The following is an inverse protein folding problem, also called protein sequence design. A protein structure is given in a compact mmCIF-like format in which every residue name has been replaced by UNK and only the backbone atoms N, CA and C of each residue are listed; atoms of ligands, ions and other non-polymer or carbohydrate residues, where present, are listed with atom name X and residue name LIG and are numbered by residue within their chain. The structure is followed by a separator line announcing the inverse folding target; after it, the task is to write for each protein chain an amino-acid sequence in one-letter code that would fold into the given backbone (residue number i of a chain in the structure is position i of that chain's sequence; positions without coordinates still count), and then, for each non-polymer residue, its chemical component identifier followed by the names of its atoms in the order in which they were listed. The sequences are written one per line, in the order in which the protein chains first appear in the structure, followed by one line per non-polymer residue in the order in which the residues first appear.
data_IF_414890497747
#
_entry.id   IF_414890497747
#
_cell.length_a   1.000
_cell.length_b   1.000
_cell.length_c   1.000
_cell.angle_alpha   90.00
_cell.angle_beta   90.00
_cell.angle_gamma   90.00
#
_symmetry.space_group_name_H-M   'P 1'
#
loop_
_entity.id
_entity.type
_entity.pdbx_description
1 polymer ?
#
# COMPACT_ATOMS: atom_id res chain seq x y z
N UNK A 1 -35.36 1.03 -0.55
CA UNK A 1 -34.47 1.75 -0.14
C UNK A 1 -33.25 1.45 -0.12
N UNK A 2 -32.19 1.45 -0.74
CA UNK A 2 -30.84 0.86 -0.27
C UNK A 2 -29.91 1.78 -0.74
N UNK A 3 -29.28 1.99 0.35
CA UNK A 3 -28.23 3.27 0.62
C UNK A 3 -27.10 3.40 -0.37
N UNK A 4 -26.85 4.94 -1.44
CA UNK A 4 -25.74 5.29 -2.08
C UNK A 4 -24.26 5.02 -1.31
N UNK A 5 -23.67 4.05 -1.77
CA UNK A 5 -22.25 4.20 -1.58
C UNK A 5 -21.31 5.54 -2.45
N UNK A 6 -21.52 6.97 -2.08
CA UNK A 6 -20.70 7.85 -2.25
C UNK A 6 -19.19 7.56 -2.61
N UNK A 7 -18.74 7.25 -3.51
CA UNK A 7 -17.48 6.85 -4.01
C UNK A 7 -17.28 8.66 -3.67
N UNK A 8 -15.98 8.62 -3.12
CA UNK A 8 -15.27 10.16 -2.68
C UNK A 8 -14.80 10.81 -4.67
N UNK A 9 -15.09 11.98 -4.54
CA UNK A 9 -14.54 13.10 -5.40
C UNK A 9 -13.29 13.68 -5.04
N UNK A 10 -12.64 14.33 -5.58
CA UNK A 10 -11.68 15.13 -5.28
C UNK A 10 -10.35 14.18 -6.42
N UNK A 11 -9.34 14.82 -6.89
CA UNK A 11 -9.01 15.51 -8.51
C UNK A 11 -7.55 15.98 -8.43
N UNK A 12 -7.70 16.26 -9.80
CA UNK A 12 -5.98 16.28 -10.42
C UNK A 12 -5.79 15.22 -11.53
N UNK A 13 -5.65 15.24 -12.64
CA UNK A 13 -5.36 16.21 -13.72
C UNK A 13 -4.19 16.92 -14.32
N UNK A 14 -3.72 15.66 -14.92
CA UNK A 14 -2.54 15.41 -15.47
C UNK A 14 -1.74 14.65 -15.89
N UNK A 15 -1.62 13.38 -14.83
CA UNK A 15 -1.20 12.12 -14.97
C UNK A 15 -1.70 11.09 -15.40
N UNK A 16 -2.84 11.52 -15.97
CA UNK A 16 -3.90 10.47 -15.62
C UNK A 16 -3.87 8.89 -16.29
N UNK A 17 -2.79 8.62 -16.98
CA UNK A 17 -2.60 7.59 -17.26
C UNK A 17 -1.87 6.40 -16.57
N UNK A 18 -0.64 6.95 -16.06
CA UNK A 18 0.19 6.23 -15.51
C UNK A 18 0.01 5.86 -14.00
N UNK A 19 -0.39 7.04 -13.53
CA UNK A 19 -1.20 6.50 -11.95
C UNK A 19 -2.40 6.12 -12.06
N UNK A 20 -3.20 6.44 -12.64
CA UNK A 20 -4.25 6.01 -12.92
C UNK A 20 -4.48 4.42 -13.11
N UNK A 21 -3.37 3.70 -13.89
CA UNK A 21 -3.29 2.35 -14.45
C UNK A 21 -2.28 1.28 -13.09
N UNK A 22 -1.66 2.14 -12.55
CA UNK A 22 -0.82 1.54 -11.08
C UNK A 22 -2.36 1.53 -10.03
N UNK A 23 -3.06 2.36 -9.62
CA UNK A 23 -4.05 2.39 -9.27
C UNK A 23 -5.05 1.61 -9.46
N UNK A 24 -5.60 1.46 -10.65
CA UNK A 24 -6.26 0.05 -11.05
C UNK A 24 -5.66 -1.24 -10.88
N UNK A 25 -4.00 -1.26 -11.31
CA UNK A 25 -3.33 -2.75 -10.92
C UNK A 25 -3.78 -3.63 -9.79
N UNK A 26 -2.91 -2.05 -8.40
CA UNK A 26 -3.38 -2.45 -7.42
C UNK A 26 -4.91 -3.02 -6.77
N UNK A 27 -5.69 -1.92 -6.94
CA UNK A 27 -7.18 -2.12 -6.79
C UNK A 27 -7.67 -3.44 -7.00
N UNK A 28 -6.89 -4.42 -8.31
CA UNK A 28 -7.50 -5.24 -9.06
C UNK A 28 -6.97 -6.49 -8.46
N UNK A 29 -5.90 -6.34 -8.09
CA UNK A 29 -4.82 -7.44 -7.35
C UNK A 29 -5.11 -8.38 -5.87
N UNK A 30 -5.36 -9.57 -6.25
CA UNK A 30 -5.36 -10.27 -5.21
C UNK A 30 -4.55 -11.41 -4.53
N UNK A 31 -3.42 -11.20 -5.07
CA UNK A 31 -1.94 -12.31 -4.75
C UNK A 31 -0.64 -11.12 -4.58
N UNK A 32 -0.37 -11.75 -3.12
CA UNK A 32 0.95 -11.13 -2.89
C UNK A 32 2.13 -11.07 -4.16
N UNK A 33 2.38 -11.80 -5.18
CA UNK A 33 3.45 -11.89 -6.04
C UNK A 33 3.07 -10.90 -6.98
N UNK A 34 1.78 -10.92 -7.23
CA UNK A 34 1.29 -10.08 -8.36
C UNK A 34 1.00 -8.41 -7.89
N UNK A 35 0.95 -7.93 -6.49
CA UNK A 35 0.83 -6.79 -5.78
C UNK A 35 2.19 -6.28 -5.79
N UNK A 36 3.00 -7.16 -5.56
CA UNK A 36 4.78 -7.00 -5.12
C UNK A 36 5.55 -6.75 -6.78
N UNK A 37 5.12 -7.61 -7.87
CA UNK A 37 5.66 -7.31 -9.32
C UNK A 37 5.16 -5.76 -9.74
N UNK A 38 4.06 -4.94 -9.32
CA UNK A 38 3.34 -3.89 -9.77
C UNK A 38 4.37 -2.90 -8.51
N UNK A 39 4.68 -3.20 -7.53
CA UNK A 39 5.62 -2.62 -7.06
C UNK A 39 6.88 -2.49 -7.66
N UNK A 40 7.62 -3.32 -7.90
CA UNK A 40 8.75 -3.27 -8.50
C UNK A 40 8.70 -2.63 -9.84
N UNK A 41 7.33 -2.94 -11.03
CA UNK A 41 7.80 -2.47 -11.97
C UNK A 41 7.77 -0.89 -12.10
N UNK A 42 6.88 -0.23 -10.82
CA UNK A 42 6.38 1.24 -11.45
C UNK A 42 6.75 1.88 -10.11
N UNK A 43 7.91 1.28 -9.22
CA UNK A 43 8.33 1.99 -7.93
C UNK A 43 8.84 3.37 -8.18
N UNK A 44 9.45 3.89 -9.46
CA UNK A 44 9.57 5.55 -9.59
C UNK A 44 8.14 6.04 -9.45
N UNK A 45 7.07 5.53 -9.70
CA UNK A 45 5.79 6.63 -10.19
C UNK A 45 5.25 5.85 -9.01
N UNK A 46 5.38 5.57 -7.88
CA UNK A 46 4.60 5.41 -6.34
C UNK A 46 4.57 6.78 -5.74
N UNK A 47 3.46 7.55 -5.51
CA UNK A 47 3.23 8.23 -4.54
C UNK A 47 2.59 7.84 -3.49
N UNK A 48 2.04 8.53 -2.58
CA UNK A 48 1.59 7.90 -1.14
C UNK A 48 0.37 7.21 -1.48
N UNK A 49 -0.55 7.91 -2.23
CA UNK A 49 -1.90 6.68 -2.57
C UNK A 49 -1.83 5.70 -2.84
N UNK A 50 -0.88 5.50 -4.02
CA UNK A 50 -0.11 3.92 -4.90
C UNK A 50 0.52 3.34 -3.39
N UNK A 51 1.63 3.86 -2.59
CA UNK A 51 1.80 3.65 -1.69
C UNK A 51 1.01 2.87 -0.23
N UNK A 52 0.14 2.94 -0.19
CA UNK A 52 -0.77 3.08 1.11
C UNK A 52 -1.67 2.10 0.47
N UNK A 53 -1.89 2.36 -0.89
CA UNK A 53 -3.29 0.99 -1.26
C UNK A 53 -2.23 -0.36 -1.27
N UNK A 54 -1.12 -0.09 -1.80
CA UNK A 54 -0.18 -1.52 -2.18
C UNK A 54 -0.12 -2.34 -0.93
N UNK A 55 0.64 -1.91 0.55
CA UNK A 55 1.11 -2.26 1.55
C UNK A 55 -0.42 -2.92 2.31
N UNK A 56 -1.77 -1.74 2.26
CA UNK A 56 -2.98 -2.27 2.74
C UNK A 56 -3.39 -3.72 1.68
N UNK A 57 -3.19 -3.82 0.53
CA UNK A 57 -4.10 -4.79 -0.56
C UNK A 57 -2.52 -6.20 -0.16
N UNK A 58 -1.80 -6.07 0.17
CA UNK A 58 -0.77 -6.73 0.80
C UNK A 58 -1.10 -7.47 1.90
N UNK A 59 -1.66 -6.74 2.81
CA UNK A 59 -1.69 -7.29 4.35
C UNK A 59 -3.19 -7.91 4.34
N UNK A 60 -4.32 -7.69 3.41
CA UNK A 60 -5.83 -8.15 2.75
C UNK A 60 -5.79 -9.19 2.30
N UNK A 61 -4.88 -8.91 1.76
CA UNK A 61 -5.08 -10.13 0.46
C UNK A 61 -3.89 -11.40 0.04
N UNK A 62 -2.82 -10.54 0.25
CA UNK A 62 -1.50 -11.02 0.01
C UNK A 62 -1.13 -12.35 1.16
N UNK A 63 -1.41 -12.55 2.21
CA UNK A 63 -1.32 -13.10 3.13
C UNK A 63 -2.24 -13.73 3.92
N UNK A 64 -2.59 -14.90 3.42
CA UNK A 64 -3.85 -15.50 4.22
C UNK A 64 -3.48 -16.57 5.81
N UNK A 65 -2.17 -16.64 5.63
CA UNK A 65 -2.09 -17.40 6.83
C UNK A 65 -1.05 -16.77 7.37
N UNK A 66 0.12 -17.60 8.45
CA UNK A 66 1.50 -17.28 8.69
C UNK A 66 2.52 -17.44 7.90
N UNK A 67 2.67 -18.51 6.78
CA UNK A 67 3.68 -18.90 5.72
C UNK A 67 3.75 -17.87 4.47
N UNK A 68 2.19 -17.61 4.56
CA UNK A 68 2.36 -16.19 3.05
C UNK A 68 2.82 -14.92 3.56
N UNK A 69 2.57 -14.83 5.29
CA UNK A 69 3.23 -13.51 5.88
C UNK A 69 4.43 -13.73 5.32
N UNK A 70 5.56 -15.14 5.77
CA UNK A 70 6.42 -14.61 6.43
C UNK A 70 7.44 -15.01 5.06
N UNK A 71 6.44 -15.51 3.73
CA UNK A 71 7.08 -15.47 2.46
C UNK A 71 6.81 -13.76 1.65
N UNK A 72 5.87 -13.40 1.83
CA UNK A 72 5.53 -11.90 1.92
C UNK A 72 7.14 -11.55 2.19
N UNK A 73 7.69 -10.87 3.37
CA UNK A 73 8.31 -10.44 4.52
C UNK A 73 9.48 -10.44 3.81
N UNK A 74 10.01 -11.64 3.37
CA UNK A 74 10.84 -12.32 2.87
C UNK A 74 11.44 -12.39 1.69
N UNK A 75 10.18 -11.86 0.62
CA UNK A 75 10.18 -11.46 -0.42
C UNK A 75 11.10 -10.24 -0.44
N UNK A 76 11.88 -9.72 -1.67
CA UNK A 76 13.48 -8.55 -1.59
C UNK A 76 12.24 -7.13 -1.97
N UNK A 77 11.12 -7.51 -3.05
CA UNK A 77 10.41 -6.67 -3.42
C UNK A 77 9.60 -5.80 -2.54
N UNK A 78 9.56 -6.62 -1.60
CA UNK A 78 8.58 -5.95 0.42
C UNK A 78 9.45 -5.22 0.37
N UNK A 79 11.04 -5.32 0.20
CA UNK A 79 11.61 -4.51 0.58
C UNK A 79 11.71 -2.85 0.49
N UNK A 80 11.31 -3.12 -1.46
CA UNK A 80 11.20 -1.74 -1.79
C UNK A 80 9.81 -0.93 -1.92
N UNK A 81 8.64 -1.68 -1.34
CA UNK A 81 7.63 -1.19 -1.09
C UNK A 81 7.84 -0.24 0.70
N UNK A 82 8.70 -1.34 1.63
CA UNK A 82 8.74 -0.63 3.00
C UNK A 82 9.78 0.93 2.59
N UNK A 83 10.77 0.73 1.85
CA UNK A 83 11.36 2.19 1.49
C UNK A 83 10.07 3.08 1.27
N UNK A 84 9.45 2.65 -0.27
CA UNK A 84 8.47 3.35 -0.87
C UNK A 84 7.31 4.23 0.85
N UNK A 85 7.06 2.90 1.77
CA UNK A 85 6.29 3.74 2.60
C UNK A 85 7.23 4.66 3.58
N UNK A 86 8.12 4.24 3.76
CA UNK A 86 9.23 5.44 4.72
C UNK A 86 9.21 6.86 3.84
N UNK A 87 9.31 6.88 2.72
CA UNK A 87 9.49 8.20 1.54
C UNK A 87 8.21 8.99 1.87
N UNK A 88 7.58 8.06 1.15
CA UNK A 88 6.09 8.70 1.04
C UNK A 88 5.02 8.98 2.43
N UNK A 89 5.68 8.47 3.30
CA UNK A 89 4.41 8.35 4.64
C UNK A 89 3.94 10.08 4.98
N UNK A 90 4.82 10.83 5.18
CA UNK A 90 4.77 12.60 5.22
C UNK A 90 3.65 13.12 4.55
N UNK A 91 3.44 12.29 3.12
CA UNK A 91 2.30 12.66 2.12
C UNK A 91 1.16 11.61 2.39
N UNK A 92 0.85 11.45 3.48
CA UNK A 92 -0.20 10.07 3.52
C UNK A 92 -1.16 11.08 4.34
N UNK A 93 -2.22 11.06 4.19
CA UNK A 93 -3.42 11.49 5.13
C UNK A 93 -3.57 10.68 5.92
N UNK A 94 -4.59 10.41 6.98
CA UNK A 94 -4.82 9.75 8.61
C UNK A 94 -5.51 8.42 7.68
N UNK A 95 -6.16 8.33 6.79
CA UNK A 95 -6.45 7.36 6.35
C UNK A 95 -5.57 6.59 5.57
N UNK A 96 -4.21 7.05 4.80
CA UNK A 96 -3.16 6.32 4.44
C UNK A 96 -2.22 5.64 5.57
N UNK A 97 -2.00 6.93 6.58
CA UNK A 97 -1.25 6.29 7.81
C UNK A 97 -2.06 5.38 8.68
N UNK A 98 -3.40 5.11 8.77
CA UNK A 98 -4.08 3.98 9.34
C UNK A 98 -3.72 2.61 8.51
N UNK A 99 -3.97 2.57 7.40
CA UNK A 99 -3.77 1.72 6.79
C UNK A 99 -1.96 1.15 6.67
N UNK A 100 -1.11 2.20 6.72
CA UNK A 100 0.18 1.42 7.08
C UNK A 100 0.45 0.29 7.94
N UNK A 101 -0.32 1.79 9.14
CA UNK A 101 -0.32 0.99 10.45
C UNK A 101 -1.02 -0.36 10.43
N UNK A 102 -2.07 -0.62 10.66
CA UNK A 102 -2.80 -2.04 10.47
C UNK A 102 -2.28 -2.72 9.48
N UNK A 103 -1.40 -2.22 8.16
CA UNK A 103 -0.82 -3.36 7.17
C UNK A 103 0.20 -3.71 8.42
N UNK A 104 1.28 -3.59 9.01
CA UNK A 104 2.36 -3.79 9.38
C UNK A 104 1.82 -4.74 10.61
N UNK A 105 0.96 -4.38 11.30
CA UNK A 105 0.23 -5.53 12.71
C UNK A 105 0.03 -6.52 11.56
N UNK A 106 -1.02 -6.42 10.72
CA UNK A 106 -1.41 -7.89 10.11
C UNK A 106 -0.47 -8.77 9.32
N UNK A 107 0.32 -7.74 9.00
CA UNK A 107 1.90 -8.92 8.53
C UNK A 107 2.87 -9.41 9.30
N UNK A 108 2.65 -8.37 10.63
CA UNK A 108 3.88 -9.10 11.74
C UNK A 108 4.89 -7.97 11.75
N UNK A 109 5.16 -7.32 10.75
CA UNK A 109 6.13 -6.27 10.13
C UNK A 109 6.41 -5.28 10.92
N UNK A 110 7.62 -5.33 11.46
CA UNK A 110 8.21 -3.29 12.43
C UNK A 110 8.84 -2.82 11.19
N UNK A 111 7.93 -1.67 10.92
CA UNK A 111 8.57 -1.06 10.02
C UNK A 111 9.77 0.10 10.51
N UNK A 112 10.32 -0.09 11.60
CA UNK A 112 10.94 1.07 12.39
C UNK A 112 10.24 2.01 13.18
N UNK A 113 11.43 2.70 14.01
CA UNK A 113 11.18 3.43 15.30
C UNK A 113 10.23 4.86 14.03
N UNK A 114 10.81 5.58 13.03
CA UNK A 114 10.79 6.80 12.76
C UNK A 114 9.56 6.48 11.95
N UNK A 115 8.78 5.28 11.52
CA UNK A 115 7.78 4.61 10.64
C UNK A 115 6.45 4.73 12.26
N UNK A 116 6.56 4.29 12.70
CA UNK A 116 5.97 4.16 13.93
C UNK A 116 5.58 5.51 14.76
N UNK A 117 7.04 6.65 14.90
CA UNK A 117 6.54 7.87 15.31
C UNK A 117 5.80 8.99 14.55
N UNK A 118 6.16 8.74 13.01
CA UNK A 118 5.30 9.46 12.10
C UNK A 118 3.94 8.93 12.22
N UNK A 119 3.48 7.97 12.41
CA UNK A 119 1.53 7.24 12.57
C UNK A 119 1.32 7.83 13.82
N UNK A 120 2.16 7.94 15.01
CA UNK A 120 1.59 8.36 16.04
C UNK A 120 1.98 10.02 16.86
N UNK A 121 1.93 10.49 15.64
CA UNK A 121 2.01 11.82 15.75
C UNK A 121 1.11 12.55 15.02
#
# INVERSE_FOLDING_TARGET
GGGRRGRRGGGGGGETGRGGRIQGDLTSATRAKDILAIVEADADAFDAIHTATAIHRLATHGSRDQRDRDDVVRDVRFGTLTTLVDRNLRDMNSQGLANVAWACARLEFNPGVEVLRTIAG
#
